data_IF_586147847344
#
_entry.id   IF_586147847344
#
_cell.length_a   1.000
_cell.length_b   1.000
_cell.length_c   1.000
_cell.angle_alpha   90.00
_cell.angle_beta   90.00
_cell.angle_gamma   90.00
#
_symmetry.space_group_name_H-M   'P 1'
#
loop_
_entity.id
_entity.type
_entity.pdbx_description
1 polymer ?
#
# COMPACT_ATOMS: atom_id res chain seq x y z
N UNK A 1 -5.55 25.89 39.90
CA UNK A 1 -5.60 25.62 38.13
C UNK A 1 -5.03 24.14 38.20
N UNK A 2 -6.24 22.73 37.50
CA UNK A 2 -6.09 21.65 37.36
C UNK A 2 -5.60 21.56 36.46
N UNK A 3 -4.48 20.87 35.43
CA UNK A 3 -4.19 20.92 33.95
C UNK A 3 -4.54 18.93 34.19
N UNK A 4 -5.54 19.08 33.92
CA UNK A 4 -5.78 17.54 33.37
C UNK A 4 -5.28 16.79 31.88
N UNK A 5 -3.86 16.31 31.79
CA UNK A 5 -3.55 15.52 30.77
C UNK A 5 -4.31 14.05 30.16
N UNK A 6 -5.05 13.79 29.27
CA UNK A 6 -5.08 12.75 29.22
C UNK A 6 -4.45 12.27 28.09
N UNK A 7 -3.47 11.05 28.81
CA UNK A 7 -2.85 9.81 28.39
C UNK A 7 -3.15 8.97 27.77
N UNK A 8 -3.90 8.99 25.93
CA UNK A 8 -4.66 8.35 25.17
C UNK A 8 -3.52 7.15 24.96
N UNK A 9 -3.65 5.99 25.70
CA UNK A 9 -2.87 4.44 25.49
C UNK A 9 -3.51 4.11 24.56
N UNK A 10 -2.62 3.53 23.09
CA UNK A 10 -3.15 2.76 22.15
C UNK A 10 -3.13 1.44 22.26
N UNK A 11 -4.48 0.93 22.03
CA UNK A 11 -3.84 -0.32 22.23
C UNK A 11 -3.84 -1.22 21.00
N UNK A 12 -2.71 -1.72 20.45
CA UNK A 12 -2.89 -2.89 19.77
C UNK A 12 -3.69 -3.93 19.37
N UNK A 13 -4.84 -3.89 18.98
CA UNK A 13 -5.48 -5.02 18.38
C UNK A 13 -5.22 -5.55 17.71
N UNK A 14 -4.23 -6.01 16.40
CA UNK A 14 -4.04 -6.93 15.72
C UNK A 14 -2.06 -6.23 15.25
N UNK A 15 -1.75 -7.15 14.77
CA UNK A 15 -0.23 -7.05 14.07
C UNK A 15 0.19 -7.90 12.61
N UNK A 16 -0.05 -7.01 12.16
CA UNK A 16 1.00 -7.92 10.27
C UNK A 16 2.23 -8.17 10.63
N UNK A 17 2.58 -9.23 10.14
CA UNK A 17 4.10 -9.34 10.08
C UNK A 17 4.04 -8.77 8.70
N UNK A 18 5.67 -9.25 8.10
CA UNK A 18 6.81 -8.55 7.49
C UNK A 18 6.62 -10.33 6.26
N UNK A 19 5.57 -10.96 6.94
CA UNK A 19 6.07 -12.17 5.99
C UNK A 19 4.12 -12.59 5.41
N UNK A 20 3.63 -11.66 5.56
CA UNK A 20 1.88 -11.28 5.64
C UNK A 20 1.66 -9.79 4.23
N UNK A 21 2.79 -8.88 4.52
CA UNK A 21 2.57 -7.49 3.33
C UNK A 21 3.88 -7.25 2.89
N UNK A 22 4.10 -8.10 2.99
CA UNK A 22 5.94 -7.78 2.85
C UNK A 22 7.12 -6.95 3.26
N UNK A 23 8.06 -6.69 3.08
CA UNK A 23 9.35 -6.12 3.84
C UNK A 23 9.82 -5.01 3.21
N UNK A 24 9.47 -4.29 4.04
CA UNK A 24 9.68 -2.63 3.43
C UNK A 24 11.69 -2.45 3.23
N UNK A 25 12.34 -3.27 4.15
CA UNK A 25 13.96 -3.21 4.35
C UNK A 25 14.52 -4.05 2.91
N UNK A 26 13.67 -4.56 1.93
CA UNK A 26 14.21 -5.37 0.97
C UNK A 26 14.00 -4.35 -0.27
N UNK A 27 13.07 -3.08 -0.14
CA UNK A 27 13.40 -1.89 -0.75
C UNK A 27 14.16 -0.90 -1.44
N UNK A 28 13.88 -0.77 -2.62
CA UNK A 28 15.34 0.18 -3.18
C UNK A 28 15.33 1.36 -2.54
N UNK A 29 13.91 1.96 -2.56
CA UNK A 29 14.21 2.86 -1.30
C UNK A 29 12.73 2.59 -0.10
N UNK A 30 13.76 3.22 1.01
CA UNK A 30 13.11 2.84 2.50
C UNK A 30 11.52 3.63 2.71
N UNK A 31 10.98 3.56 1.41
CA UNK A 31 9.36 3.79 1.92
C UNK A 31 8.73 3.23 1.84
N UNK A 32 7.73 3.06 2.39
CA UNK A 32 6.44 2.32 2.13
C UNK A 32 4.98 1.95 1.43
N UNK A 33 4.62 2.70 0.01
CA UNK A 33 4.02 3.17 -0.30
C UNK A 33 2.60 2.98 -0.32
N UNK A 34 1.57 3.80 0.82
CA UNK A 34 0.52 3.49 0.81
C UNK A 34 -0.48 4.72 0.67
N UNK A 35 -1.86 3.90 0.43
CA UNK A 35 -3.15 4.54 -0.06
C UNK A 35 -4.10 4.10 0.81
N UNK A 36 -5.56 5.13 1.41
CA UNK A 36 -6.24 5.00 2.15
C UNK A 36 -7.94 5.15 1.15
N UNK A 37 -8.04 4.01 1.05
CA UNK A 37 -9.82 4.19 0.56
C UNK A 37 -10.50 3.88 1.85
N UNK A 38 -11.25 5.27 1.91
CA UNK A 38 -12.05 5.88 2.94
C UNK A 38 -13.44 4.81 2.65
N UNK A 39 -13.81 4.59 1.27
CA UNK A 39 -15.16 4.25 1.13
C UNK A 39 -15.33 3.02 1.75
N UNK A 40 -14.19 1.98 1.37
CA UNK A 40 -14.12 0.73 1.99
C UNK A 40 -13.36 0.38 3.16
N UNK A 41 -12.57 1.22 3.76
CA UNK A 41 -11.69 0.79 5.31
C UNK A 41 -10.74 0.13 5.00
N UNK A 42 -10.11 0.51 3.63
CA UNK A 42 -9.03 -0.22 3.02
C UNK A 42 -7.32 0.55 2.75
N UNK A 43 -6.51 -0.09 4.09
CA UNK A 43 -5.29 0.42 3.55
C UNK A 43 -4.66 -0.49 2.26
N UNK A 44 -3.95 0.56 1.09
CA UNK A 44 -3.28 -0.42 0.00
C UNK A 44 -1.84 -0.13 0.26
N UNK A 45 -0.99 -1.24 0.29
CA UNK A 45 0.21 -0.75 0.64
C UNK A 45 1.31 -1.65 -0.01
N UNK A 46 1.84 -0.99 -1.04
CA UNK A 46 3.09 -2.02 -1.48
C UNK A 46 4.59 -2.52 -1.12
N UNK A 47 5.03 -3.52 -1.04
CA UNK A 47 6.21 -3.92 -0.16
C UNK A 47 6.89 -4.81 -1.14
N UNK A 48 7.47 -5.69 -0.57
CA UNK A 48 8.83 -6.65 -1.44
C UNK A 48 8.68 -7.80 -0.44
N UNK A 49 7.81 -9.22 -1.39
CA UNK A 49 7.69 -10.15 -0.61
C UNK A 49 9.00 -10.90 -0.65
N UNK A 50 8.65 -12.53 0.27
CA UNK A 50 9.84 -13.01 0.43
C UNK A 50 10.26 -14.03 -0.63
N UNK A 51 9.83 -13.82 -1.83
CA UNK A 51 10.06 -13.69 -3.24
C UNK A 51 10.88 -13.28 -4.16
N UNK A 52 10.97 -11.88 -3.15
CA UNK A 52 11.22 -10.55 -4.13
C UNK A 52 10.95 -10.00 -5.22
N UNK A 53 9.87 -10.51 -4.85
CA UNK A 53 8.57 -9.64 -6.11
C UNK A 53 7.86 -8.70 -4.93
N UNK A 54 7.76 -7.66 -6.19
CA UNK A 54 6.77 -6.30 -5.76
C UNK A 54 5.14 -6.58 -5.44
N UNK A 55 4.77 -6.48 -4.63
CA UNK A 55 3.74 -6.66 -3.70
C UNK A 55 2.42 -5.60 -3.23
N UNK A 56 1.53 -5.61 -3.85
CA UNK A 56 0.63 -4.60 -3.01
C UNK A 56 -0.34 -5.56 -2.45
N UNK A 57 -0.67 -5.39 -1.15
CA UNK A 57 -1.32 -5.64 -0.01
C UNK A 57 -2.99 -4.75 0.32
N UNK A 58 -3.67 -5.48 0.04
CA UNK A 58 -5.22 -4.59 0.95
C UNK A 58 -5.60 -5.18 2.35
N UNK A 59 -5.41 -3.85 3.18
CA UNK A 59 -5.86 -4.39 4.50
C UNK A 59 -6.77 -3.73 4.90
N UNK A 60 -7.67 -4.52 6.12
CA UNK A 60 -8.42 -3.47 6.76
C UNK A 60 -8.18 -2.83 7.60
N UNK A 61 -8.83 -1.57 7.57
CA UNK A 61 -7.89 -0.24 8.08
C UNK A 61 -7.81 0.07 9.73
N UNK A 62 -9.49 -0.10 10.18
CA UNK A 62 -9.63 -0.40 11.13
C UNK A 62 -9.67 -1.70 12.34
N UNK A 63 -9.85 -2.85 11.30
CA UNK A 63 -9.38 -4.77 12.28
C UNK A 63 -7.52 -5.07 12.17
N UNK A 64 -6.88 -4.15 11.25
CA UNK A 64 -5.53 -3.97 10.86
C UNK A 64 -5.39 -5.54 10.31
N UNK A 65 -6.18 -6.00 9.58
CA UNK A 65 -6.15 -7.50 8.85
C UNK A 65 -6.24 -7.55 7.64
N UNK A 66 -5.06 -8.72 7.18
CA UNK A 66 -5.22 -8.39 5.51
C UNK A 66 -5.96 -9.30 5.11
N UNK A 67 -6.56 -8.41 4.04
CA UNK A 67 -7.44 -9.35 3.11
C UNK A 67 -7.02 -10.02 2.08
N UNK A 68 -6.22 -9.78 1.23
CA UNK A 68 -5.57 -10.13 0.53
C UNK A 68 -3.95 -9.59 -0.27
N UNK A 69 -3.33 -10.08 -1.20
CA UNK A 69 -2.26 -9.39 -1.57
C UNK A 69 -1.85 -10.01 -3.20
N UNK A 70 -1.83 -8.70 -3.68
CA UNK A 70 -1.72 -8.93 -5.09
C UNK A 70 0.13 -8.88 -5.50
N UNK A 71 0.40 -10.02 -5.77
CA UNK A 71 2.00 -10.92 -6.29
C UNK A 71 2.28 -10.45 -8.14
N UNK A 72 1.61 -9.73 -8.80
CA UNK A 72 1.85 -9.43 -10.34
C UNK A 72 2.02 -8.17 -10.08
N UNK A 73 2.78 -6.69 -9.58
CA UNK A 73 3.34 -5.91 -9.82
C UNK A 73 4.50 -6.04 -10.63
N UNK A 74 4.45 -5.58 -11.73
CA UNK A 74 5.79 -5.60 -12.51
C UNK A 74 7.13 -4.60 -12.05
N UNK A 75 6.70 -3.56 -11.76
CA UNK A 75 7.75 -2.30 -11.92
C UNK A 75 7.42 -1.65 -9.81
N UNK A 76 8.35 -1.17 -9.84
CA UNK A 76 8.99 -0.32 -8.90
C UNK A 76 7.76 0.08 -8.29
N UNK A 77 7.00 0.35 -7.28
CA UNK A 77 6.06 1.36 -6.79
C UNK A 77 6.70 2.27 -5.82
N UNK A 78 6.51 3.35 -6.43
CA UNK A 78 7.44 4.62 -5.93
C UNK A 78 6.55 5.09 -4.51
N UNK A 79 4.86 5.66 -4.96
CA UNK A 79 3.96 6.05 -4.43
C UNK A 79 2.81 5.59 -4.83
N UNK A 80 1.74 5.35 -3.85
CA UNK A 80 0.64 5.18 -4.06
C UNK A 80 -0.57 6.40 -3.79
N UNK A 81 -1.60 6.64 -4.79
CA UNK A 81 -2.62 7.51 -3.92
C UNK A 81 -3.99 6.75 -4.76
N UNK A 82 -4.93 7.26 -3.71
CA UNK A 82 -6.33 7.07 -4.19
C UNK A 82 -7.44 8.27 -3.87
N UNK A 83 -8.08 8.46 -5.42
CA UNK A 83 -8.67 9.17 -5.44
C UNK A 83 -10.35 8.90 -4.89
N UNK A 84 -10.62 9.54 -4.13
CA UNK A 84 -11.99 9.24 -3.19
C UNK A 84 -13.35 9.01 -3.64
N UNK A 85 -13.22 10.64 -5.19
CA UNK A 85 -14.08 10.43 -5.72
C UNK A 85 -14.29 9.73 -7.02
N UNK A 86 -13.41 9.50 -7.46
CA UNK A 86 -13.82 8.27 -8.50
C UNK A 86 -13.21 6.74 -8.25
N UNK A 87 -12.79 6.97 -6.92
CA UNK A 87 -12.45 5.37 -6.34
C UNK A 87 -11.92 4.32 -7.30
N UNK A 88 -10.27 5.10 -7.58
CA UNK A 88 -9.47 4.49 -7.88
C UNK A 88 -7.87 4.77 -7.59
N UNK A 89 -7.00 3.72 -7.48
CA UNK A 89 -6.11 3.54 -7.02
C UNK A 89 -5.07 4.11 -8.31
N UNK A 90 -4.36 4.65 -7.65
CA UNK A 90 -3.01 4.96 -8.96
C UNK A 90 -1.58 4.82 -7.83
N UNK A 91 -0.50 4.29 -9.31
CA UNK A 91 1.10 4.16 -8.90
C UNK A 91 1.38 5.20 -9.72
N UNK A 92 2.86 5.42 -8.97
CA UNK A 92 3.84 6.21 -9.34
C UNK A 92 5.05 4.94 -9.43
N UNK A 93 5.20 4.52 -10.96
CA UNK A 93 6.00 3.52 -10.91
C UNK A 93 7.57 3.31 -11.59
N UNK A 94 8.54 3.17 -11.47
CA UNK A 94 9.88 3.15 -12.01
C UNK A 94 9.48 2.19 -13.38
N UNK A 95 9.77 2.90 -14.53
CA UNK A 95 9.48 1.47 -15.96
C UNK A 95 10.94 0.73 -15.86
N UNK A 96 10.86 -0.06 -16.87
CA UNK A 96 12.16 -0.92 -16.95
C UNK A 96 13.28 -0.44 -17.51
N UNK A 97 12.85 1.16 -18.71
CA UNK A 97 13.96 1.59 -18.73
C UNK A 97 14.44 2.67 -17.91
N UNK A 98 15.50 2.59 -17.89
CA UNK A 98 16.08 3.39 -16.44
C UNK A 98 15.98 4.88 -16.66
N UNK A 99 15.45 5.53 -15.86
CA UNK A 99 15.26 6.85 -15.28
C UNK A 99 13.62 7.58 -15.98
N UNK A 100 13.13 6.25 -16.74
CA UNK A 100 11.58 7.03 -16.89
C UNK A 100 10.59 6.24 -15.66
N UNK A 101 9.41 7.14 -15.62
CA UNK A 101 8.64 6.99 -14.29
C UNK A 101 7.58 7.21 -14.71
N UNK A 102 5.92 6.33 -14.52
CA UNK A 102 5.01 6.53 -15.14
C UNK A 102 3.88 6.81 -14.12
N UNK A 103 2.76 7.07 -14.08
CA UNK A 103 1.16 6.56 -13.81
C UNK A 103 0.41 5.94 -14.22
N UNK A 104 0.62 4.75 -13.04
CA UNK A 104 -1.33 3.68 -13.59
C UNK A 104 -1.98 3.70 -12.70
N UNK A 105 -2.94 3.42 -13.72
CA UNK A 105 -4.15 2.75 -12.74
C UNK A 105 -3.95 1.46 -12.07
N UNK A 106 -4.63 1.11 -10.75
CA UNK A 106 -4.56 -0.39 -10.24
C UNK A 106 -5.73 -0.88 -10.30
N UNK A 107 -6.20 -1.76 -10.91
CA UNK A 107 -7.54 -2.48 -10.92
C UNK A 107 -7.34 -3.17 -9.22
N UNK A 108 -8.00 -2.72 -8.14
CA UNK A 108 -8.37 -2.73 -6.85
C UNK A 108 -8.77 -4.42 -6.74
N UNK A 109 -9.49 -5.16 -7.28
CA UNK A 109 -10.01 -6.13 -7.44
C UNK A 109 -9.09 -7.20 -7.80
N UNK A 110 -7.91 -6.97 -8.57
CA UNK A 110 -6.98 -7.66 -9.79
C UNK A 110 -5.84 -7.43 -9.71
N UNK A 111 -5.40 -6.35 -8.86
CA UNK A 111 -4.28 -6.03 -8.77
C UNK A 111 -3.76 -5.66 -10.06
N UNK A 112 -3.71 -5.97 -11.16
CA UNK A 112 -3.49 -5.37 -12.62
C UNK A 112 -3.30 -4.04 -13.03
N UNK A 113 -2.62 -3.54 -13.14
CA UNK A 113 -2.22 -2.13 -13.83
C UNK A 113 -3.24 -2.16 -15.48
N UNK A 114 -3.80 -1.07 -14.76
CA UNK A 114 -4.68 -0.04 -16.49
C UNK A 114 -3.81 0.71 -16.47
N UNK A 115 -3.41 0.54 -17.88
CA UNK A 115 -2.68 1.68 -18.27
C UNK A 115 -3.32 2.69 -18.98
N UNK A 116 -2.87 3.92 -18.84
CA UNK A 116 -3.39 5.35 -18.79
C UNK A 116 -2.53 6.28 -20.02
N UNK A 117 -2.74 6.18 -20.90
CA UNK A 117 -2.46 6.83 -22.17
C UNK A 117 -1.16 7.93 -22.21
#
# INVERSE_FOLDING_TARGET
>A
MIILIYKYEYNIINTLKFDDVGDLRKRKYPILPSAYDPSNDIVFMSAINNQNKIVLSAINATAGILLHTFDSIPNEIISLRYDIFNKKLFAHTETDDKNLTQIVEIDTNTGNFIDIL
#
